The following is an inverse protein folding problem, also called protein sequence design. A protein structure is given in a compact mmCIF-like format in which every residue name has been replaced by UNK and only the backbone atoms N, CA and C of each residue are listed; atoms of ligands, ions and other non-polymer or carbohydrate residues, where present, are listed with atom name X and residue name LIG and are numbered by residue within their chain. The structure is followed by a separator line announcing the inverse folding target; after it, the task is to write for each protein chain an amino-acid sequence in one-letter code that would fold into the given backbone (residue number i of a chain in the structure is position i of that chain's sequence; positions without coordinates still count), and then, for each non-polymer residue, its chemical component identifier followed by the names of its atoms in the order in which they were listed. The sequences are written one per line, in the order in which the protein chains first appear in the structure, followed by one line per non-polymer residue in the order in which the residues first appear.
data_IF_103422822684
#
_entry.id   IF_103422822684
#
_cell.length_a   1.000
_cell.length_b   1.000
_cell.length_c   1.000
_cell.angle_alpha   90.00
_cell.angle_beta   90.00
_cell.angle_gamma   90.00
#
_symmetry.space_group_name_H-M   'P 1'
#
loop_
_entity.id
_entity.type
_entity.pdbx_description
1 polymer ?
#
# COMPACT_ATOMS: atom_id res chain seq x y z
N UNK A 1 1.48 -11.55 -3.95
CA UNK A 1 2.53 -12.69 -3.29
C UNK A 1 2.07 -14.00 -2.99
N UNK A 2 3.17 -14.82 -3.30
CA UNK A 2 2.65 -16.29 -2.90
C UNK A 2 3.38 -16.46 -1.89
N UNK A 3 3.11 -18.11 -1.45
CA UNK A 3 3.58 -18.44 0.08
C UNK A 3 4.92 -18.95 -0.51
N UNK A 4 5.72 -18.51 0.68
CA UNK A 4 7.01 -19.19 0.69
C UNK A 4 8.15 -17.56 0.01
N UNK A 5 7.36 -16.57 -0.97
CA UNK A 5 7.67 -15.97 -2.01
C UNK A 5 9.35 -15.28 -1.31
N UNK A 6 9.15 -14.34 -0.04
CA UNK A 6 9.90 -13.48 1.27
C UNK A 6 11.00 -14.53 1.24
N UNK A 7 11.01 -15.97 1.88
CA UNK A 7 11.51 -17.19 2.60
C UNK A 7 12.69 -17.21 0.99
N UNK A 8 12.14 -17.18 -0.30
CA UNK A 8 13.31 -17.51 -1.43
C UNK A 8 13.46 -16.37 -1.77
N UNK A 9 13.72 -15.27 -1.32
CA UNK A 9 14.01 -14.20 -1.57
C UNK A 9 15.36 -13.55 -1.11
N UNK A 10 16.09 -13.68 -2.23
CA UNK A 10 17.73 -13.20 -2.27
C UNK A 10 17.89 -11.81 -1.61
N UNK A 11 16.76 -10.94 -1.28
CA UNK A 11 16.56 -9.59 -0.81
C UNK A 11 15.36 -9.18 -0.44
N UNK A 12 15.38 -8.51 0.77
CA UNK A 12 13.76 -8.04 1.52
C UNK A 12 13.82 -6.82 2.03
N UNK A 13 13.30 -6.03 1.83
CA UNK A 13 12.92 -4.57 2.27
C UNK A 13 11.53 -5.34 4.08
N UNK A 14 12.38 -4.20 4.42
CA UNK A 14 11.46 -3.78 5.74
C UNK A 14 10.84 -2.49 6.23
N UNK A 15 9.37 -2.57 5.86
CA UNK A 15 8.42 -1.28 5.94
C UNK A 15 7.31 -1.24 6.90
N UNK A 16 7.77 0.07 7.63
CA UNK A 16 6.62 0.61 8.46
C UNK A 16 5.02 0.21 8.13
N UNK A 17 4.00 -0.46 8.96
CA UNK A 17 3.01 -0.40 8.12
C UNK A 17 1.79 0.12 9.13
N UNK A 18 1.32 1.31 8.31
CA UNK A 18 -0.38 1.50 9.13
C UNK A 18 -1.30 0.73 8.49
N UNK A 19 -2.45 1.55 9.45
CA UNK A 19 -3.52 0.84 9.15
C UNK A 19 -4.37 1.97 8.72
N UNK A 20 -5.73 1.83 7.44
CA UNK A 20 -6.49 2.39 6.46
C UNK A 20 -6.95 2.82 8.26
N UNK A 21 -7.62 2.73 8.97
CA UNK A 21 -8.37 3.04 9.90
C UNK A 21 -7.85 3.92 10.73
N UNK A 22 -6.11 4.45 10.41
CA UNK A 22 -5.71 5.28 11.43
C UNK A 22 -5.16 6.62 10.55
N UNK A 23 -6.25 6.53 9.58
CA UNK A 23 -6.02 7.61 8.65
C UNK A 23 -4.79 8.68 8.58
N UNK A 24 -4.84 9.06 8.09
CA UNK A 24 -3.02 10.25 7.72
C UNK A 24 -2.72 10.64 8.66
N UNK A 25 -2.89 10.50 9.93
CA UNK A 25 -2.31 11.03 10.96
C UNK A 25 -1.32 9.58 11.70
N UNK A 26 -2.00 8.37 10.97
CA UNK A 26 -1.03 7.24 11.27
C UNK A 26 0.17 7.49 10.32
N UNK A 27 -0.10 7.49 9.59
CA UNK A 27 1.04 7.57 8.44
C UNK A 27 2.33 8.47 8.23
N UNK A 28 1.79 10.41 8.59
CA UNK A 28 2.78 10.92 9.20
C UNK A 28 3.34 10.75 10.13
N UNK A 29 2.69 9.94 10.94
CA UNK A 29 3.43 9.12 12.64
C UNK A 29 4.52 8.16 12.20
N UNK A 30 4.26 7.54 10.96
CA UNK A 30 5.16 6.45 10.78
C UNK A 30 6.49 6.67 10.63
N UNK A 31 7.96 6.13 10.72
CA UNK A 31 8.68 6.47 10.83
C UNK A 31 9.74 6.74 9.29
N UNK A 32 10.15 7.81 9.17
CA UNK A 32 10.30 8.64 7.88
C UNK A 32 11.82 7.93 7.31
N UNK A 33 12.73 7.71 8.47
CA UNK A 33 13.79 6.81 7.97
C UNK A 33 13.49 5.64 8.71
N UNK A 34 13.41 4.44 7.70
CA UNK A 34 13.65 2.91 8.01
C UNK A 34 14.47 2.33 7.07
N UNK A 35 15.90 2.14 7.05
CA UNK A 35 16.85 1.64 6.15
C UNK A 35 17.16 0.08 7.08
N UNK A 36 17.64 -0.60 5.95
CA UNK A 36 18.39 -1.69 6.80
C UNK A 36 19.95 -1.30 6.47
N UNK A 37 20.65 -1.44 7.37
CA UNK A 37 22.26 -1.05 7.21
C UNK A 37 22.89 -2.27 8.34
N UNK A 38 23.89 -2.62 7.98
CA UNK A 38 25.60 -3.48 8.25
C UNK A 38 25.16 -4.37 8.02
N UNK A 39 26.19 -5.32 8.38
CA UNK A 39 26.42 -6.85 7.47
C UNK A 39 25.23 -7.61 7.92
N UNK A 40 24.40 -7.51 8.77
CA UNK A 40 23.31 -8.25 9.20
C UNK A 40 21.67 -7.88 8.30
N UNK A 41 21.83 -6.70 8.19
CA UNK A 41 21.13 -5.64 7.81
C UNK A 41 19.71 -6.01 8.44
N UNK A 42 20.12 -4.86 9.99
CA UNK A 42 19.50 -4.60 11.11
C UNK A 42 18.69 -3.16 10.64
N UNK A 43 17.68 -3.11 10.85
CA UNK A 43 16.67 -1.74 10.50
C UNK A 43 16.79 -0.74 11.71
N UNK A 44 17.47 0.41 10.98
CA UNK A 44 17.73 0.83 11.65
C UNK A 44 16.00 2.26 11.67
N UNK A 45 15.79 2.98 12.84
CA UNK A 45 14.76 3.82 12.47
C UNK A 45 15.07 4.78 13.42
N UNK A 46 14.45 6.15 12.83
CA UNK A 46 14.36 7.30 13.42
C UNK A 46 13.45 7.47 14.66
N UNK A 47 12.51 6.41 14.48
CA UNK A 47 11.69 6.35 15.65
C UNK A 47 10.80 4.67 15.59
N UNK A 48 10.55 4.45 17.42
CA UNK A 48 9.90 3.37 17.38
C UNK A 48 8.43 2.91 16.49
N UNK A 49 8.35 1.78 16.67
CA UNK A 49 6.80 1.31 15.61
C UNK A 49 6.82 0.33 16.00
N UNK A 50 5.07 0.17 16.29
CA UNK A 50 4.72 -1.38 16.88
C UNK A 50 4.63 -1.99 15.25
N UNK A 51 4.29 -1.92 14.25
CA UNK A 51 3.88 -2.86 12.90
C UNK A 51 5.20 -2.78 11.64
N UNK A 52 5.81 -3.81 11.53
CA UNK A 52 6.25 -3.76 10.23
C UNK A 52 6.04 -4.90 8.77
N UNK A 53 6.51 -4.42 7.93
CA UNK A 53 6.41 -6.06 7.12
C UNK A 53 7.93 -6.32 6.25
N UNK A 54 7.63 -7.83 6.28
CA UNK A 54 8.63 -8.15 5.14
C UNK A 54 7.99 -8.40 3.46
N UNK A 55 8.94 -7.74 2.88
CA UNK A 55 8.53 -8.20 1.54
C UNK A 55 9.72 -8.45 0.52
N UNK A 56 9.24 -8.91 -0.55
CA UNK A 56 10.99 -9.42 -1.15
C UNK A 56 10.90 -8.02 -1.77
N UNK A 57 12.24 -7.79 -2.23
CA UNK A 57 13.25 -6.53 -3.08
C UNK A 57 12.72 -6.76 -4.50
N UNK A 58 11.52 -6.62 -4.74
CA UNK A 58 11.18 -6.24 -5.64
C UNK A 58 11.83 -4.90 -5.97
N UNK A 59 11.87 -4.75 -7.22
CA UNK A 59 12.82 -3.13 -7.81
C UNK A 59 11.83 -2.20 -7.43
N UNK A 60 10.32 -1.83 -7.84
CA UNK A 60 9.66 -0.76 -7.19
C UNK A 60 10.12 -0.77 -6.02
N UNK A 61 9.72 -1.63 -4.89
CA UNK A 61 10.03 -1.29 -3.43
C UNK A 61 11.30 -1.25 -2.76
N UNK A 62 12.57 -2.40 -3.59
CA UNK A 62 13.55 -2.03 -3.08
C UNK A 62 14.66 -0.67 -3.42
N UNK A 63 13.96 0.21 -4.55
CA UNK A 63 14.34 1.33 -4.58
C UNK A 63 13.61 2.40 -4.08
N UNK A 64 12.94 1.94 -2.92
CA UNK A 64 12.27 3.32 -1.96
C UNK A 64 13.65 3.68 -1.04
N UNK A 65 13.56 5.39 -1.06
CA UNK A 65 14.14 5.99 -0.69
C UNK A 65 13.57 5.70 1.43
N UNK A 66 14.00 6.75 1.81
CA UNK A 66 13.33 7.18 3.12
C UNK A 66 11.69 7.72 2.55
N UNK A 67 11.23 7.51 3.93
CA UNK A 67 9.38 7.65 3.82
C UNK A 67 8.14 6.70 2.95
N UNK A 68 9.07 5.27 2.52
CA UNK A 68 8.89 4.57 2.46
C UNK A 68 7.74 3.96 3.27
N UNK A 69 6.20 3.47 3.11
CA UNK A 69 5.55 3.42 3.71
C UNK A 69 4.30 2.03 3.14
N UNK A 70 4.19 0.98 3.90
CA UNK A 70 2.72 0.30 3.71
C UNK A 70 1.66 0.66 4.57
N UNK A 71 0.38 0.79 3.43
CA UNK A 71 -0.47 0.43 4.07
C UNK A 71 -1.94 -0.62 3.98
N UNK A 72 -1.98 -1.13 5.29
CA UNK A 72 -3.31 -2.14 5.24
C UNK A 72 -4.58 -1.55 5.01
N UNK A 73 -4.78 -2.05 4.13
CA UNK A 73 -6.72 -2.39 3.87
C UNK A 73 -7.10 -3.56 4.00
N UNK A 74 -8.78 -3.71 5.29
CA UNK A 74 -9.48 -4.66 4.61
C UNK A 74 -10.08 -5.33 3.65
N UNK A 75 -9.93 -4.07 3.27
CA UNK A 75 -10.87 -4.07 1.60
C UNK A 75 -10.35 -3.19 0.05
N UNK A 76 -10.26 -4.58 -0.76
CA UNK A 76 -9.61 -3.75 -2.17
C UNK A 76 -11.00 -2.59 -2.35
N UNK A 77 -11.85 -2.08 -2.29
CA UNK A 77 -12.67 -1.19 -2.50
C UNK A 77 -12.05 -0.07 -2.61
N UNK A 78 -10.92 0.29 -2.02
CA UNK A 78 -9.59 1.48 -1.74
C UNK A 78 -9.34 2.19 -3.05
N UNK A 79 -9.25 1.11 -3.82
CA UNK A 79 -8.51 0.78 -4.70
C UNK A 79 -9.78 1.32 -6.24
N UNK A 80 -9.19 2.23 -6.86
CA UNK A 80 -10.27 2.98 -7.64
C UNK A 80 -10.41 2.61 -9.43
N UNK A 81 -9.93 1.00 -9.15
CA UNK A 81 -10.68 0.01 -10.68
C UNK A 81 -11.40 -0.86 -10.14
N UNK A 82 -12.52 -1.66 -11.03
CA UNK A 82 -13.36 -2.53 -11.18
C UNK A 82 -12.64 -4.00 -10.24
N UNK A 83 -12.46 -4.16 -9.05
CA UNK A 83 -12.39 -5.53 -8.40
C UNK A 83 -13.43 -6.22 -8.39
N UNK A 84 -13.48 -7.36 -9.23
CA UNK A 84 -14.24 -8.28 -9.73
C UNK A 84 -14.55 -8.91 -8.35
N UNK A 85 -16.21 -9.00 -8.71
CA UNK A 85 -17.72 -9.22 -7.34
C UNK A 85 -16.67 -9.78 -6.45
N UNK A 86 -15.87 -11.18 -6.61
CA UNK A 86 -15.29 -11.76 -5.43
C UNK A 86 -13.96 -11.17 -4.89
N UNK A 87 -13.16 -10.22 -5.58
CA UNK A 87 -12.25 -9.32 -5.26
C UNK A 87 -12.35 -8.01 -4.36
N UNK A 88 -13.94 -7.80 -4.11
CA UNK A 88 -14.06 -7.06 -3.64
C UNK A 88 -14.42 -6.93 -1.75
N UNK A 89 -13.74 -7.94 -1.28
CA UNK A 89 -13.86 -7.71 -0.12
C UNK A 89 -12.22 -8.36 0.30
N UNK A 90 -10.91 -8.52 -0.46
CA UNK A 90 -10.14 -8.97 -0.36
C UNK A 90 -9.33 -7.97 0.48
N UNK A 91 -8.40 -8.41 1.73
CA UNK A 91 -7.07 -7.25 2.32
C UNK A 91 -6.14 -7.30 0.88
N UNK A 92 -5.61 -6.18 1.28
CA UNK A 92 -4.71 -5.38 0.59
C UNK A 92 -3.70 -4.67 1.14
N UNK A 93 -2.38 -5.09 0.56
CA UNK A 93 -1.64 -4.17 1.32
C UNK A 93 -0.58 -2.77 -0.16
N UNK A 94 -0.86 -1.50 0.40
CA UNK A 94 -0.71 -1.09 -0.49
C UNK A 94 0.62 -0.16 -0.01
N UNK A 95 1.82 -0.06 -0.80
CA UNK A 95 3.44 0.89 -0.72
C UNK A 95 3.24 1.82 -1.47
N UNK A 96 3.05 3.11 -0.66
CA UNK A 96 3.30 4.66 -0.78
C UNK A 96 4.55 5.11 -0.60
N UNK A 97 4.99 5.86 -1.28
CA UNK A 97 6.35 6.87 -1.16
C UNK A 97 5.78 8.23 -0.68
N UNK A 98 6.02 8.58 0.52
CA UNK A 98 5.88 10.09 1.31
C UNK A 98 6.85 10.56 0.94
N UNK A 99 7.80 10.83 0.05
CA UNK A 99 8.56 11.58 -0.20
C UNK A 99 8.00 12.37 -1.83
N UNK A 100 7.33 11.56 -2.19
CA UNK A 100 6.68 11.73 -3.97
C UNK A 100 5.14 12.55 -3.33
N UNK A 101 4.74 13.34 -2.73
CA UNK A 101 3.67 14.09 -2.51
C UNK A 101 2.90 14.76 -4.04
N UNK A 102 3.24 14.99 -4.73
CA UNK A 102 3.15 16.18 -5.53
C UNK A 102 2.35 15.49 -6.87
N UNK A 103 0.72 15.34 -6.93
CA UNK A 103 0.15 14.97 -7.81
C UNK A 103 0.11 15.35 -9.42
N UNK A 104 1.39 14.81 -9.92
CA UNK A 104 2.39 14.88 -10.98
C UNK A 104 1.54 14.19 -12.71
N UNK A 105 1.56 13.40 -12.14
CA UNK A 105 1.17 11.89 -13.14
C UNK A 105 -0.31 11.79 -13.33
N UNK A 106 -1.05 12.06 -14.70
CA UNK A 106 -2.68 11.88 -14.71
C UNK A 106 -2.88 10.10 -14.41
N UNK A 107 -2.30 9.44 -15.01
CA UNK A 107 -2.19 8.17 -14.81
C UNK A 107 -1.56 7.53 -13.85
N UNK A 108 -1.04 7.99 -12.40
CA UNK A 108 -0.48 7.97 -11.55
C UNK A 108 -1.88 7.26 -10.28
N UNK A 109 -0.92 6.93 -9.17
CA UNK A 109 -2.00 6.33 -8.36
C UNK A 109 -1.43 6.94 -6.95
N UNK A 110 -2.55 7.82 -6.23
CA UNK A 110 -2.13 8.42 -5.08
C UNK A 110 -2.48 7.90 -3.68
N UNK A 111 -2.34 8.21 -2.83
CA UNK A 111 -2.90 7.57 -1.10
C UNK A 111 -3.29 9.09 -0.82
N UNK A 112 -4.48 8.72 -0.21
CA UNK A 112 -5.60 9.87 0.03
C UNK A 112 -6.26 9.90 1.32
N UNK A 113 -6.69 11.02 1.98
CA UNK A 113 -7.64 11.11 3.24
C UNK A 113 -9.08 10.72 2.28
N UNK A 114 -9.83 10.20 2.88
CA UNK A 114 -10.94 10.34 2.46
C UNK A 114 -11.74 11.33 3.12
N UNK A 115 -12.35 12.57 2.10
CA UNK A 115 -13.05 13.76 3.69
C UNK A 115 -14.91 13.04 3.72
N UNK A 116 -14.65 13.62 5.01
CA UNK A 116 -15.83 13.37 5.95
C UNK A 116 -17.11 13.79 5.53
N UNK A 117 -17.77 12.87 4.48
CA UNK A 117 -18.94 12.89 3.80
C UNK A 117 -20.24 13.30 4.42
N UNK A 118 -20.16 13.10 6.11
CA UNK A 118 -21.60 13.08 6.30
C UNK A 118 -22.33 11.77 6.42
N UNK A 119 -21.69 10.62 5.73
CA UNK A 119 -23.18 9.47 5.84
C UNK A 119 -22.74 8.51 6.59
N UNK A 120 -22.04 8.37 7.88
CA UNK A 120 -21.79 7.96 8.76
C UNK A 120 -20.56 7.07 8.42
N UNK A 121 -20.34 6.24 7.19
CA UNK A 121 -19.21 5.64 6.92
C UNK A 121 -17.33 6.08 6.81
N UNK A 122 -17.75 6.12 8.15
CA UNK A 122 -15.88 6.34 8.63
C UNK A 122 -14.93 6.57 7.49
N UNK A 123 -14.39 7.84 7.54
CA UNK A 123 -13.15 8.57 7.78
C UNK A 123 -12.36 7.49 7.62
N UNK A 124 -11.57 7.36 6.51
CA UNK A 124 -10.60 6.25 6.38
C UNK A 124 -9.60 6.92 5.27
N UNK A 125 -8.50 5.84 4.59
CA UNK A 125 -7.63 6.30 3.28
C UNK A 125 -8.32 5.89 2.15
N UNK A 126 -7.68 6.28 0.71
CA UNK A 126 -8.09 5.11 -0.50
C UNK A 126 -7.10 5.71 -1.44
N UNK A 127 -6.57 4.94 -2.35
CA UNK A 127 -6.31 5.21 -3.84
C UNK A 127 -7.05 5.76 -4.72
N UNK A 128 -6.50 6.79 -5.02
CA UNK A 128 -7.04 7.70 -6.18
C UNK A 128 -6.11 7.58 -7.44
N UNK A 129 -6.23 7.81 -8.66
CA UNK A 129 -6.12 8.09 -9.94
C UNK A 129 -5.30 9.65 -9.83
N UNK A 130 -4.75 10.16 -10.24
CA UNK A 130 -4.05 11.58 -10.58
C UNK A 130 -4.69 12.45 -11.35
N UNK A 131 -5.34 11.62 -12.31
CA UNK A 131 -6.48 12.84 -13.31
C UNK A 131 -7.38 13.21 -12.42
N UNK A 132 -8.51 12.49 -11.94
CA UNK A 132 -9.32 12.81 -10.91
C UNK A 132 -9.05 13.46 -9.55
N UNK A 133 -8.03 13.29 -9.07
CA UNK A 133 -7.06 14.17 -8.44
C UNK A 133 -7.00 15.66 -8.39
N UNK A 134 -6.34 15.91 -10.04
CA UNK A 134 -6.08 17.15 -10.39
C UNK A 134 -7.62 18.04 -11.13
N UNK A 135 -8.58 17.14 -11.10
CA UNK A 135 -9.85 17.93 -11.86
C UNK A 135 -10.81 18.60 -10.42
N UNK A 136 -10.45 17.75 -8.80
CA UNK A 136 -10.82 18.36 -8.15
C UNK A 136 -9.67 19.55 -7.61
N UNK A 137 -8.45 20.08 -8.45
CA UNK A 137 -7.73 20.64 -7.45
C UNK A 137 -6.71 20.14 -6.63
N UNK A 138 -6.62 18.89 -6.19
CA UNK A 138 -5.93 18.80 -4.94
C UNK A 138 -4.50 18.27 -5.77
N UNK A 139 -3.67 19.03 -5.24
CA UNK A 139 -2.31 19.08 -5.86
C UNK A 139 -0.98 18.88 -4.75
N UNK A 140 -1.81 17.65 -3.60
CA UNK A 140 -1.11 17.03 -2.99
C UNK A 140 -1.45 15.96 -2.13
N UNK A 141 -0.75 14.69 -2.24
CA UNK A 141 -1.09 13.47 -1.67
C UNK A 141 -0.54 13.30 -0.50
N UNK A 142 -0.96 11.95 0.05
CA UNK A 142 0.10 11.38 1.57
C UNK A 142 1.03 10.78 1.01
N UNK A 143 1.06 10.31 -0.16
CA UNK A 143 2.14 9.54 -1.33
C UNK A 143 1.84 8.94 -2.56
N UNK A 144 2.73 9.18 -3.36
CA UNK A 144 2.42 8.29 -4.63
C UNK A 144 2.36 6.70 -4.36
N UNK A 145 1.69 5.91 -4.88
CA UNK A 145 1.37 4.59 -4.68
C UNK A 145 2.44 3.61 -5.86
N UNK A 146 3.34 2.72 -5.32
CA UNK A 146 4.65 2.28 -5.97
C UNK A 146 4.11 0.97 -6.12
N UNK A 147 3.01 0.27 -5.19
CA UNK A 147 3.09 -1.28 -5.49
C UNK A 147 1.66 -1.50 -5.05
N UNK A 148 0.81 -2.68 -5.39
CA UNK A 148 -0.01 -2.80 -4.90
C UNK A 148 0.06 -4.44 -4.29
N UNK A 149 -0.12 -4.78 -2.99
CA UNK A 149 0.48 -6.23 -2.83
C UNK A 149 -0.90 -7.13 -2.13
N UNK A 150 -1.31 -8.13 -3.25
CA UNK A 150 -2.53 -8.89 -2.67
C UNK A 150 -1.98 -10.51 -1.63
N UNK A 151 -2.47 -11.13 -1.04
CA UNK A 151 -2.42 -12.14 -0.31
C UNK A 151 -2.23 -12.96 -1.28
N UNK A 152 -1.47 -14.02 -0.83
CA UNK A 152 -1.36 -15.28 -1.21
C UNK A 152 -2.63 -16.24 -1.40
N UNK A 153 -2.62 -16.55 -2.37
CA UNK A 153 -3.79 -17.58 -2.73
C UNK A 153 -3.62 -18.91 -2.91
N UNK A 154 -4.33 -20.27 -2.41
CA UNK A 154 -3.97 -21.03 -2.60
C UNK A 154 -4.75 -21.63 -4.21
N UNK A 155 -3.72 -22.67 -5.07
CA UNK A 155 -4.17 -22.98 -6.15
C UNK A 155 -5.39 -23.69 -6.36
N UNK A 156 -6.09 -23.76 -5.32
CA UNK A 156 -6.93 -24.58 -5.27
C UNK A 156 -8.45 -23.79 -5.73
N UNK A 157 -8.66 -22.47 -5.54
CA UNK A 157 -9.70 -21.45 -6.20
C UNK A 157 -9.57 -21.60 -7.43
N UNK A 158 -9.18 -21.46 -8.06
CA UNK A 158 -8.40 -21.17 -9.92
C UNK A 158 -9.37 -22.92 -10.50
N UNK A 159 -10.29 -23.94 -9.64
CA UNK A 159 -10.31 -25.28 -10.50
C UNK A 159 -11.47 -25.38 -10.41
N UNK A 160 -12.49 -24.34 -10.62
CA UNK A 160 -14.33 -24.31 -10.27
C UNK A 160 -14.66 -23.07 -11.17
N UNK A 161 -13.71 -22.68 -12.77
CA UNK A 161 -14.41 -22.80 -13.81
C UNK A 161 -13.71 -23.46 -15.14
N UNK A 162 -14.57 -24.31 -15.41
CA UNK A 162 -15.20 -25.00 -16.63
C UNK A 162 -16.54 -26.32 -16.09
N UNK A 163 -17.79 -24.93 -16.11
CA UNK A 163 -18.90 -25.78 -16.66
C UNK A 163 -19.85 -24.77 -16.55
N UNK A 164 -20.46 -24.18 -17.49
CA UNK A 164 -21.68 -23.88 -17.99
C UNK A 164 -22.15 -23.68 -19.36
N UNK A 165 -23.06 -25.06 -19.59
CA UNK A 165 -24.16 -24.99 -20.66
C UNK A 165 -23.21 -25.57 -22.13
#
# INVERSE_FOLDING_TARGET
MKTGEVAESTTVVVLPVCRAEGRDKEIVEAPWVSKAGGEFGVVEADKGWGRWIVLPGWEPVAILGEGGVVVSFPDARALPWRVNRWYKEEAILVVADRARKGVEVDDGFYLVAVDDSGDGRGSGLKVEKGSALKQRGVGESLGTVVLVVRPPKEDTEDQMLEDDD
#
